data_IF_591228952548
#
_entry.id   IF_591228952548
#
_cell.length_a   1.000
_cell.length_b   1.000
_cell.length_c   1.000
_cell.angle_alpha   90.00
_cell.angle_beta   90.00
_cell.angle_gamma   90.00
#
_symmetry.space_group_name_H-M   'P 1'
#
loop_
_entity.id
_entity.type
_entity.pdbx_description
1 polymer ?
#
# COMPACT_ATOMS: atom_id res chain seq x y z
N UNK A 1 19.40 -6.90 7.09
CA UNK A 1 18.22 -5.61 7.24
C UNK A 1 18.71 -4.69 5.95
N UNK A 2 18.18 -3.93 5.16
CA UNK A 2 18.54 -2.65 4.90
C UNK A 2 17.73 -1.93 5.32
N UNK A 3 18.06 -0.99 6.09
CA UNK A 3 17.49 0.10 7.07
C UNK A 3 16.60 1.22 5.91
N UNK A 4 15.65 1.06 6.57
CA UNK A 4 14.58 2.31 5.47
C UNK A 4 15.73 3.57 5.42
N UNK A 5 15.40 4.71 4.29
CA UNK A 5 16.20 5.83 4.41
C UNK A 5 15.28 6.54 5.43
N UNK A 6 16.16 7.27 6.22
CA UNK A 6 15.30 8.31 7.31
C UNK A 6 14.38 8.81 6.59
N UNK A 7 14.31 9.41 5.19
CA UNK A 7 13.40 10.14 4.26
C UNK A 7 12.55 9.06 3.81
N UNK A 8 12.78 7.96 3.96
CA UNK A 8 11.81 7.07 3.30
C UNK A 8 9.76 7.11 3.80
N UNK A 9 9.37 7.52 5.25
CA UNK A 9 7.75 7.97 5.32
C UNK A 9 8.18 9.21 4.96
N UNK A 10 8.66 10.37 4.45
CA UNK A 10 8.21 11.71 4.55
C UNK A 10 8.22 11.77 2.55
N UNK A 11 8.69 10.54 2.27
CA UNK A 11 8.64 10.35 0.60
C UNK A 11 7.53 9.63 0.58
N UNK A 12 7.24 8.61 1.46
CA UNK A 12 6.25 8.00 0.89
C UNK A 12 4.68 9.29 1.53
N UNK A 13 4.83 9.80 2.17
CA UNK A 13 3.53 10.77 2.60
C UNK A 13 3.29 11.72 1.90
N UNK A 14 4.63 12.05 0.29
CA UNK A 14 4.19 13.03 -0.49
C UNK A 14 3.79 12.11 -2.16
N UNK A 15 3.70 10.53 -1.88
CA UNK A 15 3.21 10.21 -2.95
C UNK A 15 1.76 10.13 -2.73
N UNK A 16 0.69 10.01 -1.57
CA UNK A 16 -0.20 9.99 -0.59
C UNK A 16 -1.35 11.33 -1.22
N UNK A 17 -1.78 11.45 -0.98
CA UNK A 17 -2.88 12.41 -0.81
C UNK A 17 -2.77 13.76 0.30
N UNK A 18 -2.82 14.68 0.16
CA UNK A 18 -2.10 15.12 1.51
C UNK A 18 -2.67 15.27 2.89
N UNK A 19 -4.36 15.59 2.47
CA UNK A 19 -5.22 15.38 3.51
C UNK A 19 -5.64 14.38 4.27
N UNK A 20 -4.84 13.15 3.46
CA UNK A 20 -5.34 11.44 3.92
C UNK A 20 -4.58 10.64 4.45
N UNK A 21 -2.69 11.38 4.71
CA UNK A 21 -2.18 10.55 5.51
C UNK A 21 -2.16 9.95 6.46
N UNK A 22 -3.02 10.14 7.25
CA UNK A 22 -3.35 9.58 8.67
C UNK A 22 -4.49 8.62 7.82
N UNK A 23 -5.32 8.60 7.46
CA UNK A 23 -6.05 6.88 6.92
C UNK A 23 -5.28 6.46 5.90
N UNK A 24 -3.89 6.63 5.38
CA UNK A 24 -3.23 6.24 4.02
C UNK A 24 -2.61 5.11 5.29
N UNK A 25 -1.74 5.55 6.24
CA UNK A 25 -1.03 5.09 7.12
C UNK A 25 -1.52 4.15 7.92
N UNK A 26 -2.89 3.82 8.50
CA UNK A 26 -4.21 2.51 8.78
C UNK A 26 -4.12 1.82 7.78
N UNK A 27 -4.03 2.22 6.91
CA UNK A 27 -4.60 1.41 5.17
C UNK A 27 -3.03 0.76 5.90
N UNK A 28 -1.56 1.11 5.22
CA UNK A 28 -0.79 0.68 5.09
C UNK A 28 -0.42 -0.31 6.19
N UNK A 29 -0.29 0.01 7.66
CA UNK A 29 -0.59 -0.88 8.89
C UNK A 29 -1.67 -2.35 8.33
N UNK A 30 -2.59 -1.83 8.09
CA UNK A 30 -3.55 -3.19 7.88
C UNK A 30 -3.11 -3.77 6.93
N UNK A 31 -2.11 -3.53 5.80
CA UNK A 31 -1.48 -4.29 4.58
C UNK A 31 -1.14 -4.97 5.58
N UNK A 32 0.06 -4.38 6.30
CA UNK A 32 1.39 -5.07 7.45
C UNK A 32 0.58 -6.39 7.89
N UNK A 33 -0.41 -6.78 7.88
CA UNK A 33 -1.23 -7.94 8.80
C UNK A 33 -1.51 -9.07 7.56
N UNK A 34 -1.29 -8.88 6.56
CA UNK A 34 -1.54 -9.51 5.70
C UNK A 34 -0.20 -10.80 5.35
N UNK A 35 -0.43 -12.18 5.21
CA UNK A 35 0.43 -12.89 4.91
C UNK A 35 1.29 -12.18 3.54
N UNK A 36 2.49 -12.88 3.39
CA UNK A 36 3.53 -12.69 2.61
C UNK A 36 3.23 -12.08 1.26
N UNK A 37 2.14 -13.07 0.65
CA UNK A 37 2.14 -13.34 -0.63
C UNK A 37 1.07 -11.98 -1.27
N UNK A 38 0.05 -11.87 -0.27
CA UNK A 38 -0.79 -10.71 0.11
C UNK A 38 0.17 -9.26 0.19
N UNK A 39 0.64 -9.39 1.00
CA UNK A 39 1.31 -8.17 1.06
C UNK A 39 2.27 -7.92 -0.11
N UNK A 40 2.89 -8.78 -0.82
CA UNK A 40 4.03 -8.82 -2.04
C UNK A 40 2.54 -8.04 -2.93
N UNK A 41 1.22 -8.78 -3.18
CA UNK A 41 0.28 -8.19 -4.04
C UNK A 41 0.25 -6.53 -4.07
N UNK A 42 -0.07 -6.29 -2.84
CA UNK A 42 -0.64 -4.97 -1.94
C UNK A 42 0.60 -4.22 -2.97
N UNK A 43 1.63 -4.57 -2.40
CA UNK A 43 2.77 -3.59 -2.74
C UNK A 43 2.73 -3.39 -4.29
N UNK A 44 2.97 -4.52 -5.28
CA UNK A 44 3.12 -4.47 -6.40
C UNK A 44 1.91 -3.81 -6.96
N UNK A 45 0.82 -3.72 -6.80
CA UNK A 45 -0.78 -2.89 -7.17
C UNK A 45 0.04 -1.13 -6.85
N UNK A 46 0.38 -1.14 -5.63
CA UNK A 46 0.86 0.35 -5.48
C UNK A 46 1.91 0.80 -6.17
N UNK A 47 2.96 0.06 -6.49
CA UNK A 47 4.21 0.07 -6.82
C UNK A 47 3.70 0.77 -8.62
N UNK A 48 2.61 -0.16 -8.84
CA UNK A 48 2.56 0.43 -10.54
C UNK A 48 1.17 1.82 -10.17
N UNK A 49 1.19 1.89 -9.45
CA UNK A 49 -0.34 3.07 -9.29
C UNK A 49 0.83 4.10 -9.58
N UNK A 50 1.90 4.44 -8.72
CA UNK A 50 2.96 4.97 -8.43
C UNK A 50 3.72 5.49 -9.92
N UNK A 51 3.85 4.34 -10.51
CA UNK A 51 5.03 4.44 -11.90
C UNK A 51 3.57 5.12 -12.78
N UNK A 52 2.12 4.80 -12.80
CA UNK A 52 1.28 4.91 -14.38
C UNK A 52 0.72 6.51 -13.97
N UNK A 53 0.96 7.18 -13.01
CA UNK A 53 0.36 8.33 -12.74
C UNK A 53 1.35 9.32 -11.40
N UNK A 54 1.03 10.92 -11.93
CA UNK A 54 1.75 11.66 -11.03
C UNK A 54 1.26 11.90 -10.17
N UNK A 55 -0.26 12.02 -10.15
CA UNK A 55 -1.66 12.27 -8.88
C UNK A 55 -1.17 11.63 -8.04
N UNK A 56 -1.29 12.13 -6.78
CA UNK A 56 -1.42 11.54 -5.38
C UNK A 56 -2.22 10.15 -5.28
N UNK A 57 -1.71 9.01 -4.73
CA UNK A 57 -2.28 8.22 -3.76
C UNK A 57 -3.66 8.26 -3.24
N UNK A 58 -4.88 8.31 -3.56
CA UNK A 58 -6.28 8.18 -2.44
C UNK A 58 -6.04 7.12 -1.33
N UNK A 59 -6.94 7.50 -0.54
CA UNK A 59 -7.10 6.14 0.51
C UNK A 59 -7.98 5.43 -0.14
N UNK A 60 -9.23 5.22 -0.95
CA UNK A 60 -9.89 4.73 -1.76
C UNK A 60 -9.37 3.77 -2.30
N UNK A 61 -7.97 4.34 -3.24
CA UNK A 61 -7.43 3.38 -4.03
C UNK A 61 -6.46 2.35 -3.14
N UNK A 62 -5.99 2.71 -1.88
CA UNK A 62 -5.28 1.85 -1.46
C UNK A 62 -6.14 0.60 -0.56
N UNK A 63 -7.66 1.44 0.10
CA UNK A 63 -8.39 0.31 0.78
C UNK A 63 -8.53 -1.15 -1.05
N UNK A 64 -8.92 -0.43 -2.01
CA UNK A 64 -8.93 -1.07 -2.99
C UNK A 64 -7.83 -2.62 -3.17
N UNK A 65 -7.05 -1.49 -3.20
CA UNK A 65 -5.55 -2.93 -3.29
C UNK A 65 -5.60 -3.83 -1.95
N UNK A 66 -5.89 -3.07 -0.67
CA UNK A 66 -6.42 -3.95 0.64
C UNK A 66 -6.79 -5.01 0.37
N UNK A 67 -8.00 -5.11 -0.48
CA UNK A 67 -9.53 -5.55 -0.62
C UNK A 67 -9.03 -6.89 -1.48
N UNK A 68 -7.93 -6.23 -2.70
CA UNK A 68 -7.65 -7.38 -4.05
C UNK A 68 -6.78 -8.36 -3.22
N UNK A 69 -5.86 -7.61 -2.44
CA UNK A 69 -5.01 -8.35 -1.48
C UNK A 69 -5.29 -9.32 -0.88
N UNK A 70 -6.51 -8.97 0.30
CA UNK A 70 -6.74 -9.92 0.79
C UNK A 70 -7.86 -11.16 0.11
N UNK A 71 -8.39 -10.98 -0.91
CA UNK A 71 -9.05 -11.47 -1.63
C UNK A 71 -8.36 -12.52 -2.34
N UNK A 72 -7.30 -12.54 -2.60
CA UNK A 72 -6.29 -13.26 -3.67
C UNK A 72 -6.09 -13.84 -2.51
N UNK A 73 -5.21 -14.20 -1.20
CA UNK A 73 -5.06 -14.62 -0.34
C UNK A 73 -6.04 -16.16 0.13
N UNK A 74 -7.23 -15.31 0.18
CA UNK A 74 -8.01 -16.33 0.42
C UNK A 74 -8.52 -17.37 -0.16
N UNK A 75 -8.29 -17.06 -1.96
CA UNK A 75 -8.59 -17.76 -2.91
C UNK A 75 -7.21 -19.03 -3.35
N UNK A 76 -6.02 -18.33 -2.61
CA UNK A 76 -4.84 -19.39 -2.65
C UNK A 76 -4.77 -20.19 -1.74
N UNK A 77 -5.49 -20.27 -0.48
CA UNK A 77 -5.59 -20.81 0.68
C UNK A 77 -6.70 -22.11 0.59
N UNK A 78 -6.26 -23.49 0.58
CA UNK A 78 -6.50 -24.84 -0.20
C UNK A 78 -7.82 -25.39 0.72
#
# INVERSE_FOLDING_TARGET
MRELPDDFAVTLARVLEPGERETAANVIEAATMLDDDGLRMFLEMFARRVRASAAPVRHEELRKFLHSAARGEREAAP
#
